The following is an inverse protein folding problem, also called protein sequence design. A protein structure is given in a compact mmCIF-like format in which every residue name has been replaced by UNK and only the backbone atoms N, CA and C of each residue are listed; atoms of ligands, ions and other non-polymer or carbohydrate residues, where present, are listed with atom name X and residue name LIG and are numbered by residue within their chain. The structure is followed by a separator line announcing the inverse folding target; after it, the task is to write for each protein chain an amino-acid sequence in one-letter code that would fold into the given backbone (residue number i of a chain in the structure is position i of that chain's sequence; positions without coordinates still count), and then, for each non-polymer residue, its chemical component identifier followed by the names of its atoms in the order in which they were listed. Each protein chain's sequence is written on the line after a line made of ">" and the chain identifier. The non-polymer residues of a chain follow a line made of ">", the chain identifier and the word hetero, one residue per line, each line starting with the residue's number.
data_IF_621852928255
#
_entry.id   IF_621852928255
#
_cell.length_a   1.000
_cell.length_b   1.000
_cell.length_c   1.000
_cell.angle_alpha   90.00
_cell.angle_beta   90.00
_cell.angle_gamma   90.00
#
_symmetry.space_group_name_H-M   'P 1'
#
loop_
_entity.id
_entity.type
_entity.pdbx_description
1 polymer ?
#
# COMPACT_ATOMS: atom_id res chain seq x y z
N UNK A 1 22.94 20.14 32.21
CA UNK A 1 22.34 18.42 32.03
C UNK A 1 21.26 18.54 31.03
N UNK A 2 20.44 19.30 30.75
CA UNK A 2 19.67 19.67 29.77
C UNK A 2 20.38 19.41 28.57
N UNK A 3 21.28 20.39 28.22
CA UNK A 3 22.27 20.84 26.99
C UNK A 3 22.60 19.60 26.51
N UNK A 4 22.89 18.77 27.33
CA UNK A 4 24.12 17.44 27.50
C UNK A 4 22.70 16.64 26.72
N UNK A 5 21.75 16.43 27.41
CA UNK A 5 20.27 15.64 26.67
C UNK A 5 19.64 16.03 25.29
N UNK A 6 19.55 17.36 25.31
CA UNK A 6 19.11 18.08 24.03
C UNK A 6 20.00 17.68 23.00
N UNK A 7 21.64 17.25 23.17
CA UNK A 7 22.39 17.74 21.99
C UNK A 7 22.53 16.04 21.26
N UNK A 8 22.27 15.01 22.56
CA UNK A 8 21.75 13.81 21.99
C UNK A 8 21.31 13.19 21.28
N UNK A 9 19.49 13.60 21.81
CA UNK A 9 18.36 13.54 21.14
C UNK A 9 18.89 14.25 20.19
N UNK A 10 19.53 15.26 19.53
CA UNK A 10 19.79 15.94 18.14
C UNK A 10 20.73 15.37 17.46
N UNK A 11 21.39 14.72 17.86
CA UNK A 11 22.48 13.37 17.12
C UNK A 11 21.03 12.30 17.03
N UNK A 12 20.54 11.74 17.96
CA UNK A 12 19.99 10.71 17.69
C UNK A 12 18.69 10.75 16.46
N UNK A 13 18.30 11.98 16.44
CA UNK A 13 17.01 12.46 15.73
C UNK A 13 17.48 12.86 14.24
N UNK A 14 19.05 13.43 14.02
CA UNK A 14 19.55 13.65 12.90
C UNK A 14 19.90 12.12 12.48
N UNK A 15 20.68 11.29 12.78
CA UNK A 15 21.21 10.30 12.58
C UNK A 15 19.91 9.31 12.06
N UNK A 16 18.87 8.91 12.65
CA UNK A 16 17.64 7.95 12.81
C UNK A 16 17.14 8.72 11.23
N UNK A 17 16.68 10.07 11.00
CA UNK A 17 15.88 10.50 9.90
C UNK A 17 16.69 10.34 8.78
N UNK A 18 17.71 11.23 9.23
CA UNK A 18 18.60 11.02 7.87
C UNK A 18 18.93 9.53 6.94
N UNK A 19 19.38 8.74 7.80
CA UNK A 19 19.16 7.21 7.31
C UNK A 19 17.71 6.80 6.84
N UNK A 20 16.48 6.82 7.09
CA UNK A 20 15.24 6.99 6.81
C UNK A 20 14.88 7.10 5.63
N UNK A 21 15.36 8.96 5.64
CA UNK A 21 15.61 9.66 4.70
C UNK A 21 15.90 8.45 3.38
N UNK A 22 17.26 8.39 3.26
CA UNK A 22 18.07 7.84 2.36
C UNK A 22 17.37 6.67 1.58
N UNK A 23 17.49 5.75 2.90
CA UNK A 23 16.52 4.68 2.61
C UNK A 23 15.20 4.28 1.66
N UNK A 24 14.41 5.77 2.33
CA UNK A 24 12.72 5.50 1.47
C UNK A 24 13.25 6.45 0.16
N UNK A 25 14.29 6.95 -0.06
CA UNK A 25 14.66 7.25 -1.44
C UNK A 25 15.20 6.12 -1.98
N UNK A 26 15.69 5.45 -1.37
CA UNK A 26 16.27 4.16 -2.58
C UNK A 26 15.68 3.01 -2.98
N UNK A 27 14.67 2.94 -2.12
CA UNK A 27 13.23 2.42 -2.57
C UNK A 27 12.56 2.61 -3.57
N UNK A 28 12.30 4.16 -3.59
CA UNK A 28 11.79 5.14 -4.28
C UNK A 28 12.20 4.93 -6.02
N UNK A 29 13.52 5.00 -5.54
CA UNK A 29 14.62 5.04 -7.02
C UNK A 29 14.59 3.49 -7.75
N UNK A 30 14.56 2.85 -7.02
CA UNK A 30 14.35 1.41 -7.87
C UNK A 30 13.12 1.06 -8.08
N UNK A 31 12.52 1.24 -7.51
CA UNK A 31 10.89 0.57 -7.79
C UNK A 31 10.08 1.85 -7.98
N UNK A 32 10.15 2.68 -7.27
CA UNK A 32 8.73 3.98 -7.13
C UNK A 32 8.87 4.78 -8.58
N UNK A 33 10.18 5.18 -9.07
CA UNK A 33 10.18 6.03 -9.90
C UNK A 33 9.63 5.33 -11.52
N UNK A 34 9.53 4.11 -11.80
CA UNK A 34 8.90 3.33 -13.09
C UNK A 34 7.39 3.36 -12.75
N UNK A 35 6.94 3.63 -11.67
CA UNK A 35 5.33 3.40 -11.39
C UNK A 35 4.82 5.61 -11.16
N UNK A 36 5.90 6.35 -10.98
CA UNK A 36 5.25 7.57 -10.86
C UNK A 36 4.54 7.62 -9.61
N UNK A 37 5.24 7.40 -8.65
CA UNK A 37 4.71 7.25 -7.21
C UNK A 37 5.50 8.24 -6.60
N UNK A 38 5.12 9.76 -6.20
CA UNK A 38 5.44 10.42 -5.92
C UNK A 38 5.71 10.59 -4.32
N UNK A 39 4.38 9.43 -3.63
CA UNK A 39 3.63 9.95 -2.58
C UNK A 39 4.91 9.39 -1.60
N UNK A 40 5.95 8.36 -2.16
CA UNK A 40 7.05 7.97 -1.13
C UNK A 40 7.95 9.04 -1.01
N UNK A 41 8.16 9.95 -2.56
CA UNK A 41 9.41 11.55 -1.67
C UNK A 41 8.81 12.10 -1.23
N UNK A 42 7.70 12.04 -1.03
CA UNK A 42 6.58 13.01 -0.29
C UNK A 42 7.49 12.78 1.21
N UNK A 43 6.73 11.50 1.84
CA UNK A 43 7.07 11.11 2.94
C UNK A 43 8.38 11.06 3.48
N UNK A 44 9.42 10.94 2.34
CA UNK A 44 10.92 10.66 2.58
C UNK A 44 11.32 12.41 3.01
N UNK A 45 10.65 13.47 2.11
CA UNK A 45 10.64 14.71 2.48
C UNK A 45 10.19 15.40 3.56
N UNK A 46 9.56 14.37 4.38
CA UNK A 46 8.72 14.66 5.79
C UNK A 46 9.97 14.33 6.98
N UNK A 47 10.46 13.52 6.50
CA UNK A 47 11.39 12.64 7.69
C UNK A 47 12.84 13.58 7.06
N UNK A 48 13.22 13.67 5.97
CA UNK A 48 14.39 15.19 6.23
C UNK A 48 14.01 16.28 6.78
N UNK A 49 12.93 16.90 7.01
CA UNK A 49 12.46 18.17 7.83
C UNK A 49 12.84 17.69 9.16
N UNK A 50 12.76 16.55 9.93
CA UNK A 50 13.12 15.77 11.43
C UNK A 50 14.60 15.69 11.26
N UNK A 51 15.72 15.45 10.51
CA UNK A 51 16.48 15.13 10.02
C UNK A 51 17.03 16.62 10.65
N UNK A 52 16.45 17.81 9.77
CA UNK A 52 17.36 19.16 9.90
C UNK A 52 17.10 19.74 11.69
N UNK A 53 15.60 19.36 11.51
CA UNK A 53 15.55 19.55 12.92
C UNK A 53 16.43 19.20 14.00
N UNK A 54 17.14 17.98 13.93
CA UNK A 54 17.75 17.37 14.61
C UNK A 54 19.31 18.27 14.87
N UNK A 55 19.62 18.71 13.63
CA UNK A 55 20.96 19.23 13.64
C UNK A 55 21.05 20.93 14.42
N UNK A 56 19.51 21.20 14.35
CA UNK A 56 19.51 22.85 14.60
C UNK A 56 19.43 22.56 16.31
N UNK A 57 19.10 21.10 16.53
CA UNK A 57 19.39 20.85 18.57
C UNK A 57 20.44 21.16 18.95
N UNK A 58 21.20 20.43 17.96
CA UNK A 58 22.56 20.24 18.30
C UNK A 58 23.27 21.46 18.39
N UNK A 59 23.23 22.46 17.21
CA UNK A 59 23.96 23.72 16.72
C UNK A 59 23.91 24.39 18.38
N UNK A 60 22.45 24.27 18.55
CA UNK A 60 21.64 25.39 19.39
C UNK A 60 21.53 24.65 20.98
N UNK A 61 22.24 23.89 21.55
CA UNK A 61 22.44 23.06 22.82
C UNK A 61 23.70 23.62 23.50
N UNK A 62 24.45 23.99 22.80
CA UNK A 62 25.42 24.82 23.57
C UNK A 62 25.84 26.28 23.35
N UNK A 63 24.64 26.75 23.10
CA UNK A 63 24.07 28.35 23.22
C UNK A 63 23.01 28.70 24.16
N UNK A 64 22.56 27.39 24.64
CA UNK A 64 21.24 27.37 25.67
C UNK A 64 21.98 29.08 27.07
N UNK A 65 21.25 29.50 27.53
CA UNK A 65 20.07 29.54 27.23
C UNK A 65 19.37 30.92 26.15
N UNK A 66 20.65 31.50 25.80
CA UNK A 66 20.14 32.95 25.11
C UNK A 66 19.19 32.45 23.56
N UNK A 67 19.63 31.42 23.02
CA UNK A 67 18.65 30.96 21.78
C UNK A 67 17.84 30.17 22.26
N UNK A 68 17.13 29.93 23.15
CA UNK A 68 16.10 29.57 23.73
C UNK A 68 14.78 29.51 22.51
N UNK A 69 14.27 30.76 22.49
CA UNK A 69 13.28 31.47 21.54
C UNK A 69 13.32 30.76 19.66
N UNK A 70 14.54 31.30 19.36
CA UNK A 70 14.80 30.80 18.08
C UNK A 70 14.93 29.22 17.46
N UNK A 71 15.42 28.21 18.57
CA UNK A 71 15.40 26.75 18.76
C UNK A 71 13.89 26.76 18.75
N UNK A 72 12.82 26.94 19.65
CA UNK A 72 11.56 26.64 19.44
C UNK A 72 10.79 26.99 18.23
N UNK A 73 11.36 28.56 17.86
CA UNK A 73 10.97 28.82 16.60
C UNK A 73 11.19 27.77 15.31
N UNK A 74 12.52 27.36 15.03
CA UNK A 74 13.09 26.28 14.50
C UNK A 74 12.79 25.06 14.08
N UNK A 75 12.37 24.66 15.38
CA UNK A 75 11.91 23.26 15.96
C UNK A 75 10.17 23.29 15.08
N UNK A 76 9.43 24.30 15.66
CA UNK A 76 7.89 25.06 14.74
C UNK A 76 7.89 25.00 13.60
N UNK A 77 8.94 25.11 13.06
CA UNK A 77 8.81 25.42 11.68
C UNK A 77 9.63 23.99 10.57
N UNK A 78 10.04 23.20 10.94
CA UNK A 78 10.40 22.44 10.41
C UNK A 78 9.32 20.90 10.89
N UNK A 79 8.49 21.10 12.18
CA UNK A 79 7.19 20.60 12.54
C UNK A 79 6.17 20.61 11.57
N UNK A 80 5.91 21.89 11.08
CA UNK A 80 5.10 22.34 10.60
C UNK A 80 5.60 21.69 8.46
N UNK A 81 6.80 21.65 8.20
CA UNK A 81 6.98 21.29 7.01
C UNK A 81 7.03 19.56 6.63
N UNK A 82 7.52 19.44 8.25
CA UNK A 82 7.22 17.79 8.53
C UNK A 82 5.46 17.24 7.63
N UNK A 83 4.91 18.04 8.46
CA UNK A 83 3.20 17.89 8.44
C UNK A 83 2.83 18.18 7.24
N UNK A 84 3.52 19.28 6.64
CA UNK A 84 2.65 19.81 4.95
C UNK A 84 3.12 18.58 4.08
N UNK A 85 4.61 17.99 3.96
CA UNK A 85 4.92 17.12 3.00
C UNK A 85 4.58 15.75 3.76
N UNK A 86 3.45 15.03 4.77
CA UNK A 86 2.52 14.25 4.88
C UNK A 86 1.30 14.46 4.04
N UNK A 87 1.10 15.75 4.16
CA UNK A 87 0.15 15.90 3.61
C UNK A 87 -0.56 16.19 2.13
N UNK A 88 1.17 16.73 1.67
CA UNK A 88 1.02 16.60 0.05
C UNK A 88 1.01 14.89 -0.41
N UNK A 89 1.58 14.37 0.31
CA UNK A 89 1.90 12.55 0.17
C UNK A 89 0.41 12.21 -0.04
N UNK A 90 -0.72 12.22 0.44
CA UNK A 90 -1.97 12.09 0.51
C UNK A 90 -2.72 11.67 -1.02
N UNK A 91 -2.26 12.23 -1.83
CA UNK A 91 -2.98 12.19 -3.02
C UNK A 91 -2.44 11.54 -3.68
N UNK A 92 -1.34 11.16 -2.99
CA UNK A 92 -0.54 10.07 -4.47
C UNK A 92 -1.03 8.43 -3.70
N UNK A 93 -1.74 8.44 -2.72
CA UNK A 93 -1.88 6.82 -2.27
C UNK A 93 -2.96 6.05 -3.39
N UNK A 94 -2.89 5.19 -3.35
CA UNK A 94 -3.92 4.51 -4.28
C UNK A 94 -5.63 3.87 -3.13
N UNK A 95 -5.19 3.53 -2.13
CA UNK A 95 -5.89 3.34 -1.08
C UNK A 95 -6.31 4.76 -0.48
N UNK A 96 -7.57 5.55 -0.47
CA UNK A 96 -8.18 6.31 0.42
C UNK A 96 -9.38 6.33 1.21
N UNK A 97 -9.72 6.82 2.25
CA UNK A 97 -10.85 6.07 2.53
C UNK A 97 -11.88 6.70 1.74
N UNK A 98 -13.09 5.85 1.59
CA UNK A 98 -14.55 7.06 0.68
C UNK A 98 -14.55 7.95 1.24
N UNK A 99 -14.92 8.40 2.24
CA UNK A 99 -15.21 9.92 2.50
C UNK A 99 -14.29 10.77 2.05
N UNK A 100 -12.67 10.73 2.09
CA UNK A 100 -11.91 11.52 1.68
C UNK A 100 -11.81 11.39 0.44
N UNK A 101 -11.81 10.74 -0.54
CA UNK A 101 -10.87 10.41 -1.96
C UNK A 101 -11.75 11.61 -2.56
N UNK A 102 -12.88 12.41 -2.38
CA UNK A 102 -13.61 13.54 -3.39
C UNK A 102 -12.61 14.74 -2.66
N UNK A 103 -12.22 14.77 -1.35
CA UNK A 103 -11.40 15.98 -1.19
C UNK A 103 -10.11 16.15 -1.30
N UNK A 104 -9.56 14.63 -1.13
CA UNK A 104 -7.52 14.39 -0.96
C UNK A 104 -7.54 14.80 -2.71
N UNK A 105 -8.36 13.80 -3.61
CA UNK A 105 -7.76 13.86 -5.02
C UNK A 105 -8.53 15.07 -5.91
N UNK A 106 -9.49 15.82 -5.22
CA UNK A 106 -9.99 16.73 -5.62
C UNK A 106 -9.09 17.77 -5.73
N UNK A 107 -9.14 18.91 -6.79
CA UNK A 107 -8.15 20.06 -6.97
C UNK A 107 -7.85 21.01 -6.51
N UNK A 108 -9.17 21.08 -5.40
CA UNK A 108 -9.55 21.72 -3.79
C UNK A 108 -8.20 21.37 -2.66
N UNK A 109 -7.65 20.21 -2.51
CA UNK A 109 -6.77 19.66 -1.44
C UNK A 109 -4.96 20.47 -1.50
N UNK A 110 -5.08 20.77 -2.57
CA UNK A 110 -3.79 21.98 -2.37
C UNK A 110 -3.96 23.65 -1.52
N UNK A 111 -5.27 23.78 -1.47
CA UNK A 111 -5.96 24.69 -0.48
C UNK A 111 -6.36 24.79 0.62
N UNK A 112 -6.90 23.92 0.93
CA UNK A 112 -7.33 22.76 1.79
C UNK A 112 -6.36 22.55 2.92
N UNK A 113 -4.81 22.38 2.30
CA UNK A 113 -3.46 22.11 2.82
C UNK A 113 -2.65 23.34 3.30
N UNK A 114 -2.75 24.12 1.74
CA UNK A 114 -1.76 25.40 1.67
C UNK A 114 -2.32 26.87 2.90
N UNK A 115 -3.92 26.68 3.00
CA UNK A 115 -3.93 28.14 3.59
C UNK A 115 -3.93 27.84 4.90
N UNK A 116 -4.12 26.46 5.73
CA UNK A 116 -3.78 26.53 7.07
C UNK A 116 -2.19 26.56 7.67
N UNK A 117 -1.81 25.95 6.38
CA UNK A 117 0.10 25.82 6.61
C UNK A 117 0.52 27.36 6.54
N UNK A 118 0.04 28.13 5.73
CA UNK A 118 0.29 29.24 5.45
C UNK A 118 0.14 30.25 6.65
N UNK A 119 -1.11 29.93 7.10
CA UNK A 119 -1.74 31.17 8.30
C UNK A 119 -0.64 30.36 9.65
N UNK A 120 -0.19 28.77 9.72
CA UNK A 120 0.82 27.97 11.11
C UNK A 120 1.81 28.71 10.79
N UNK A 121 2.30 28.78 9.24
CA UNK A 121 4.18 29.13 9.20
C UNK A 121 3.78 30.89 9.19
N UNK A 122 3.15 31.67 9.21
CA UNK A 122 3.01 33.21 9.16
C UNK A 122 3.35 33.35 10.38
N UNK A 123 2.41 32.99 11.50
CA UNK A 123 2.41 32.87 12.58
C UNK A 123 3.92 32.74 13.41
N UNK A 124 4.26 31.52 13.42
CA UNK A 124 5.41 30.77 13.15
C UNK A 124 6.94 32.08 12.74
N UNK A 125 6.92 32.12 11.83
CA UNK A 125 8.15 33.80 11.36
C UNK A 125 7.68 34.83 12.04
N UNK A 126 6.85 34.89 12.41
CA UNK A 126 6.54 36.53 12.76
C UNK A 126 6.59 36.30 14.86
N UNK A 127 6.70 35.47 15.22
CA UNK A 127 7.26 34.84 16.85
C UNK A 127 9.13 34.59 16.30
N UNK A 128 9.44 34.54 15.49
CA UNK A 128 10.93 34.34 15.28
C UNK A 128 11.42 35.69 15.32
N UNK A 129 10.84 36.59 14.39
CA UNK A 129 10.83 38.23 14.24
C UNK A 129 11.21 39.13 15.43
N UNK A 130 9.84 38.77 16.05
CA UNK A 130 9.24 39.87 17.17
C UNK A 130 9.64 39.57 18.28
N UNK A 131 10.54 38.61 18.20
CA UNK A 131 10.73 37.74 19.87
C UNK A 131 10.39 37.76 21.00
N UNK A 132 8.54 38.00 20.87
CA UNK A 132 7.25 38.12 21.49
C UNK A 132 5.64 37.12 21.00
N UNK A 133 5.93 35.95 21.93
CA UNK A 133 4.85 35.49 21.96
C UNK A 133 3.23 36.26 22.46
N UNK A 134 2.33 36.80 21.56
CA UNK A 134 1.20 37.53 21.63
C UNK A 134 0.22 36.41 21.81
N UNK A 135 -0.72 36.41 22.68
CA UNK A 135 -1.70 35.52 22.72
C UNK A 135 -1.72 33.93 23.15
N UNK A 136 -3.45 33.37 23.10
CA UNK A 136 -3.64 32.30 23.69
C UNK A 136 -3.52 30.97 22.59
N UNK A 137 -2.78 30.64 21.47
CA UNK A 137 -2.45 29.96 20.22
C UNK A 137 -0.97 29.70 20.68
N UNK A 138 -1.15 28.78 21.89
CA UNK A 138 0.05 27.83 22.44
C UNK A 138 0.38 26.98 20.87
N UNK A 139 1.75 26.85 20.49
CA UNK A 139 2.09 26.34 19.32
C UNK A 139 1.29 26.32 17.97
N UNK A 140 1.70 27.14 16.67
CA UNK A 140 0.46 26.58 15.83
C UNK A 140 1.13 25.30 15.01
N UNK A 141 2.60 24.84 15.65
CA UNK A 141 2.75 23.75 14.71
C UNK A 141 1.97 22.22 15.05
N UNK A 142 1.46 22.53 16.41
CA UNK A 142 0.78 20.93 17.29
C UNK A 142 -1.05 21.21 16.57
N UNK A 143 -1.49 22.71 16.29
CA UNK A 143 -2.78 22.33 15.89
C UNK A 143 -2.79 21.27 14.14
N UNK A 144 -1.76 22.04 13.26
CA UNK A 144 -1.48 21.65 11.77
C UNK A 144 -0.81 20.09 11.99
N UNK A 145 -0.02 19.76 13.12
CA UNK A 145 -0.16 18.02 13.45
C UNK A 145 -1.07 17.42 13.29
N UNK A 146 -1.97 17.71 14.62
CA UNK A 146 -3.21 17.51 14.63
C UNK A 146 -3.80 17.00 13.74
N UNK A 147 -4.21 17.96 12.76
CA UNK A 147 -4.94 18.15 11.78
C UNK A 147 -4.41 16.95 10.90
N UNK A 148 -2.79 16.73 10.46
CA UNK A 148 -2.46 16.06 9.81
C UNK A 148 -2.43 14.42 10.19
N UNK A 149 -2.69 14.67 11.30
CA UNK A 149 -2.45 12.91 12.22
C UNK A 149 -4.06 12.33 11.55
N UNK A 150 -5.33 12.89 11.58
CA UNK A 150 -5.89 12.38 11.57
C UNK A 150 -6.74 12.31 9.90
N UNK A 151 -6.20 12.76 9.38
CA UNK A 151 -5.94 12.56 8.01
C UNK A 151 -5.36 11.19 7.13
N UNK A 152 -3.58 11.08 8.16
CA UNK A 152 -3.13 10.40 8.11
C UNK A 152 -3.75 9.11 8.47
N UNK A 153 -4.41 9.04 9.61
CA UNK A 153 -4.70 7.78 10.55
C UNK A 153 -5.55 6.95 9.36
N UNK A 154 -6.91 8.21 8.97
CA UNK A 154 -8.11 7.29 8.08
C UNK A 154 -6.81 6.54 6.62
N UNK A 155 -6.19 7.93 6.32
CA UNK A 155 -5.05 6.68 5.26
C UNK A 155 -5.01 5.78 5.21
N UNK A 156 -3.80 5.63 6.39
CA UNK A 156 -2.94 4.62 6.71
C UNK A 156 -4.11 2.98 6.85
N UNK A 157 -5.10 3.74 7.36
CA UNK A 157 -5.71 1.94 7.93
C UNK A 157 -6.18 1.87 6.81
N UNK A 158 -7.01 2.83 5.59
CA UNK A 158 -7.57 1.78 4.45
C UNK A 158 -6.39 1.24 3.47
N UNK A 159 -4.69 2.03 3.29
CA UNK A 159 -4.03 1.77 2.45
C UNK A 159 -3.47 0.39 3.37
N UNK A 160 -3.50 -0.47 5.02
CA UNK A 160 -3.16 -1.09 5.39
C UNK A 160 -3.92 -2.35 5.34
N UNK A 161 -5.10 -1.92 5.30
CA UNK A 161 -6.61 -2.81 5.16
C UNK A 161 -6.85 -3.48 3.80
N UNK A 162 -6.75 -2.47 2.86
CA UNK A 162 -6.35 -2.86 1.55
C UNK A 162 -5.59 -3.93 0.85
N UNK A 163 -4.40 -3.89 1.39
CA UNK A 163 -3.44 -4.62 1.07
C UNK A 163 -3.25 -5.78 2.18
N UNK A 164 -4.27 -6.03 2.96
CA UNK A 164 -4.01 -7.35 3.57
C UNK A 164 -3.36 -7.31 5.45
N UNK A 165 -2.81 -6.39 5.77
CA UNK A 165 -1.80 -6.21 6.46
C UNK A 165 -3.15 -5.64 7.12
N UNK A 166 -3.24 -6.30 7.89
CA UNK A 166 -4.89 -6.19 8.98
C UNK A 166 -4.07 -5.91 10.16
N UNK A 167 -2.93 -6.37 10.43
CA UNK A 167 -2.36 -5.87 12.24
C UNK A 167 -1.79 -4.85 12.18
N UNK A 168 -0.70 -4.89 10.92
CA UNK A 168 -0.42 -3.34 10.96
C UNK A 168 -2.01 -2.16 10.41
N UNK A 169 -2.52 -2.26 10.28
CA UNK A 169 -3.88 -1.44 9.79
C UNK A 169 -3.97 -1.14 11.28
N UNK A 170 -4.48 -1.83 12.63
CA UNK A 170 -4.68 -1.34 13.76
C UNK A 170 -3.80 -0.99 14.60
N UNK A 171 -1.98 -1.42 14.14
CA UNK A 171 -0.82 -1.09 14.87
C UNK A 171 -1.01 0.32 14.25
N UNK A 172 -1.49 1.55 12.92
CA UNK A 172 -0.72 2.44 12.67
C UNK A 172 -1.93 3.43 13.52
N UNK A 173 -3.21 3.03 13.51
CA UNK A 173 -4.22 3.43 14.40
C UNK A 173 -3.71 3.98 16.06
N UNK A 174 -3.53 2.50 16.18
CA UNK A 174 -2.86 2.52 17.73
C UNK A 174 -1.52 3.83 18.06
N UNK A 175 -1.00 3.71 17.09
CA UNK A 175 0.58 4.91 16.57
C UNK A 175 0.22 6.12 16.95
N UNK A 176 -1.31 6.24 16.05
CA UNK A 176 -1.34 7.92 15.80
C UNK A 176 -2.39 7.67 16.77
N UNK A 177 -3.46 7.21 17.66
CA UNK A 177 -4.03 7.52 19.07
C UNK A 177 -2.84 7.77 20.01
N UNK A 178 -1.96 7.04 20.04
CA UNK A 178 -0.84 7.49 21.31
C UNK A 178 -0.25 9.25 20.59
N UNK A 179 0.25 9.55 19.43
CA UNK A 179 0.61 10.60 19.09
C UNK A 179 -0.53 11.65 19.01
N UNK A 180 -1.52 11.48 19.12
CA UNK A 180 -2.73 12.74 19.55
C UNK A 180 -2.69 12.95 20.83
N UNK A 181 -2.36 11.90 21.92
CA UNK A 181 -2.28 12.21 23.48
C UNK A 181 -0.95 13.03 23.39
N UNK A 182 0.14 12.62 22.97
CA UNK A 182 1.35 13.49 23.56
C UNK A 182 1.15 14.27 22.90
N UNK A 183 0.51 15.17 21.49
CA UNK A 183 0.53 16.52 21.17
C UNK A 183 -0.93 17.39 22.35
N UNK A 184 -1.30 16.32 22.40
CA UNK A 184 -2.64 16.84 23.94
C UNK A 184 -2.20 17.29 24.82
N UNK A 185 -0.85 16.48 25.56
CA UNK A 185 -0.18 16.67 26.71
C UNK A 185 0.67 17.62 26.19
N UNK A 186 1.52 17.76 25.38
CA UNK A 186 2.55 19.10 24.94
C UNK A 186 1.25 20.25 25.25
N UNK A 187 0.19 21.02 25.35
CA UNK A 187 -0.60 22.12 25.57
C UNK A 187 -0.84 21.63 27.20
N UNK A 188 -0.38 20.62 27.78
CA UNK A 188 -1.37 20.59 29.29
C UNK A 188 0.03 20.45 30.04
N UNK A 189 1.41 21.31 29.32
CA UNK A 189 2.41 21.68 30.26
C UNK A 189 3.15 20.44 31.20
N UNK A 190 2.94 19.29 30.96
CA UNK A 190 3.41 17.78 31.49
C UNK A 190 4.78 17.83 31.22
N UNK A 191 6.00 18.37 31.54
CA UNK A 191 7.14 18.62 31.03
C UNK A 191 8.38 17.60 31.05
N UNK A 192 8.05 16.11 32.28
CA UNK A 192 9.23 15.60 32.15
C UNK A 192 10.16 14.60 31.62
N UNK A 193 9.13 14.41 30.13
CA UNK A 193 9.37 13.55 29.48
C UNK A 193 9.09 13.27 27.51
N UNK A 194 8.69 14.97 27.55
CA UNK A 194 8.29 15.37 25.85
C UNK A 194 9.72 15.19 25.02
N UNK A 195 10.73 14.86 25.26
CA UNK A 195 11.76 14.25 23.93
C UNK A 195 11.68 12.78 24.10
N UNK A 196 11.44 12.04 24.77
CA UNK A 196 11.18 10.34 25.16
C UNK A 196 9.92 10.26 23.95
N UNK A 197 8.86 11.25 24.45
CA UNK A 197 7.56 10.91 23.71
C UNK A 197 7.86 11.29 22.25
N UNK A 198 8.67 12.50 22.11
CA UNK A 198 8.64 12.45 20.82
C UNK A 198 9.55 11.61 19.96
N UNK A 199 10.54 11.13 20.41
CA UNK A 199 11.72 9.95 19.61
C UNK A 199 10.63 9.03 19.72
N UNK A 200 10.20 8.36 20.39
CA UNK A 200 9.09 7.49 20.27
C UNK A 200 8.16 7.24 19.15
N UNK A 201 7.85 8.89 19.45
CA UNK A 201 6.50 9.02 18.12
C UNK A 201 7.54 8.98 16.44
N UNK A 202 8.60 10.05 16.34
CA UNK A 202 9.71 10.05 15.37
C UNK A 202 9.67 8.36 14.72
N UNK A 203 10.34 7.52 15.18
CA UNK A 203 10.33 6.39 15.56
C UNK A 203 9.33 5.11 14.78
N UNK A 204 8.04 5.42 15.42
CA UNK A 204 6.86 4.83 15.45
C UNK A 204 6.55 5.34 14.07
N UNK A 205 6.38 6.48 13.62
CA UNK A 205 6.01 7.18 12.21
C UNK A 205 6.83 6.14 11.19
N UNK A 206 8.44 6.69 11.45
CA UNK A 206 9.51 6.16 10.51
C UNK A 206 9.41 4.72 9.91
N UNK A 207 8.74 3.64 10.94
CA UNK A 207 8.28 2.44 10.49
C UNK A 207 7.16 2.45 10.08
N UNK A 208 6.20 3.31 10.25
CA UNK A 208 4.68 3.02 9.58
C UNK A 208 5.24 3.47 7.75
N UNK A 209 5.78 4.98 7.82
CA UNK A 209 6.40 4.95 6.24
C UNK A 209 7.40 3.22 5.88
N UNK A 210 8.00 2.49 6.43
CA UNK A 210 8.80 1.85 5.84
C UNK A 210 7.76 0.48 5.72
N UNK A 211 6.90 0.63 6.82
CA UNK A 211 5.39 -0.65 6.33
C UNK A 211 4.52 -0.13 5.26
N UNK A 212 4.52 0.87 5.06
CA UNK A 212 3.84 1.12 3.97
C UNK A 212 4.46 1.16 2.55
N UNK A 213 5.74 1.17 2.36
CA UNK A 213 6.76 1.21 1.58
C UNK A 213 6.90 -0.52 0.71
N UNK A 214 6.99 -0.87 2.22
CA UNK A 214 7.20 -2.71 1.82
C UNK A 214 5.88 -3.26 1.59
N UNK A 215 4.82 -2.92 2.25
CA UNK A 215 3.56 -3.39 1.71
C UNK A 215 3.07 -2.61 0.10
N UNK A 216 3.59 -1.70 -0.44
CA UNK A 216 3.57 -1.58 -1.75
C UNK A 216 4.31 -2.85 -2.38
N UNK A 217 5.47 -2.84 -2.04
CA UNK A 217 6.39 -3.74 -2.67
C UNK A 217 6.04 -5.32 -2.90
N UNK A 218 5.27 -5.59 -1.79
CA UNK A 218 4.64 -7.11 -1.35
C UNK A 218 3.44 -6.90 -2.51
N UNK A 219 2.66 -5.86 -2.79
CA UNK A 219 1.33 -5.77 -3.35
C UNK A 219 2.14 -5.89 -4.66
N UNK A 220 2.94 -5.54 -5.38
CA UNK A 220 3.76 -5.02 -6.66
C UNK A 220 4.31 -6.54 -6.86
N UNK A 221 4.74 -7.39 -6.04
CA UNK A 221 5.14 -8.79 -6.55
C UNK A 221 3.93 -10.44 -6.46
N UNK A 222 3.29 -10.11 -5.37
CA UNK A 222 1.90 -10.55 -5.84
C UNK A 222 0.96 -10.23 -7.25
N UNK A 223 0.74 -9.05 -7.71
CA UNK A 223 0.12 -9.06 -8.64
C UNK A 223 0.98 -9.11 -9.85
N UNK A 224 1.86 -9.83 -10.43
CA UNK A 224 2.56 -10.27 -11.48
C UNK A 224 2.13 -11.14 -11.76
N UNK A 225 0.95 -11.37 -12.61
CA UNK A 225 0.16 -12.60 -13.72
C UNK A 225 1.31 -12.29 -14.50
N UNK A 226 1.92 -13.38 -14.85
CA UNK A 226 2.65 -13.75 -16.30
C UNK A 226 1.62 -14.07 -17.32
N UNK A 227 2.84 -13.15 -18.43
CA UNK A 227 2.15 -13.59 -19.89
C UNK A 227 1.64 -15.00 -20.18
N UNK A 228 0.53 -15.19 -21.22
CA UNK A 228 -0.26 -16.54 -21.45
C UNK A 228 1.12 -17.16 -22.23
N UNK A 229 2.13 -16.88 -23.39
CA UNK A 229 3.04 -17.54 -23.50
C UNK A 229 4.17 -18.30 -22.42
N UNK A 230 4.20 -17.31 -21.28
CA UNK A 230 5.29 -17.77 -20.48
C UNK A 230 4.53 -19.08 -19.27
N UNK A 231 2.89 -19.36 -19.35
CA UNK A 231 2.26 -19.97 -18.41
C UNK A 231 2.32 -21.22 -18.93
N UNK A 232 1.96 -22.17 -18.18
CA UNK A 232 2.09 -23.65 -18.24
C UNK A 232 1.57 -24.62 -17.90
N UNK A 233 0.43 -25.80 -18.21
CA UNK A 233 -0.32 -26.21 -17.32
C UNK A 233 0.03 -27.63 -17.43
N UNK A 234 0.34 -28.47 -16.21
CA UNK A 234 0.30 -30.04 -15.97
C UNK A 234 -0.50 -30.24 -15.46
N UNK A 235 -1.55 -31.25 -16.06
CA UNK A 235 -2.32 -32.59 -15.31
C UNK A 235 -1.99 -33.91 -14.59
N UNK A 236 -2.36 -33.96 -13.06
CA UNK A 236 -1.80 -34.91 -12.83
C UNK A 236 -3.01 -35.18 -11.67
N UNK A 237 -2.24 -36.52 -11.05
CA UNK A 237 -2.94 -37.16 -10.56
C UNK A 237 -2.76 -37.58 -8.76
N UNK A 238 -2.52 -36.64 -7.79
CA UNK A 238 -1.86 -37.20 -6.46
C UNK A 238 -2.97 -37.94 -5.51
N UNK A 239 -2.58 -39.19 -4.61
CA UNK A 239 -3.50 -39.56 -3.95
C UNK A 239 -3.59 -39.08 -2.73
N UNK A 240 -4.25 -38.61 -2.07
CA UNK A 240 -5.01 -37.89 -1.13
C UNK A 240 -4.51 -38.94 0.61
N UNK A 241 -4.38 -38.39 1.56
CA UNK A 241 -4.30 -38.89 2.75
C UNK A 241 -4.86 -39.72 3.18
N UNK A 242 -6.41 -39.73 2.35
CA UNK A 242 -7.52 -40.99 2.40
C UNK A 242 -7.18 -42.07 1.31
N UNK A 243 -5.90 -41.96 0.21
CA UNK A 243 -5.23 -43.06 -0.18
C UNK A 243 -6.34 -42.79 -2.22
N UNK A 244 -7.16 -41.90 -1.67
CA UNK A 244 -7.78 -41.19 -2.66
C UNK A 244 -7.21 -40.82 -3.86
N UNK A 245 -7.43 -40.91 -5.18
CA UNK A 245 -6.84 -40.23 -6.65
C UNK A 245 -7.63 -38.86 -6.66
N UNK A 246 -6.79 -38.02 -6.61
CA UNK A 246 -7.48 -36.67 -6.49
C UNK A 246 -6.87 -35.45 -7.48
N UNK A 247 -7.54 -35.50 -8.90
CA UNK A 247 -7.22 -34.83 -9.78
C UNK A 247 -6.38 -33.12 -9.16
N UNK A 248 -5.23 -33.11 -9.80
CA UNK A 248 -3.90 -31.81 -9.46
C UNK A 248 -4.13 -31.28 -10.83
N UNK A 249 -3.87 -29.62 -10.39
CA UNK A 249 -3.12 -29.15 -11.78
C UNK A 249 -2.03 -28.38 -10.80
N UNK A 250 -0.76 -28.39 -11.74
CA UNK A 250 0.22 -27.36 -11.62
C UNK A 250 0.50 -26.28 -12.55
N UNK A 251 0.49 -25.16 -12.16
CA UNK A 251 0.29 -23.66 -13.35
C UNK A 251 1.62 -23.18 -13.09
N UNK A 252 2.25 -23.30 -13.69
CA UNK A 252 3.94 -23.02 -13.71
C UNK A 252 3.99 -21.82 -14.46
N UNK A 253 5.01 -20.84 -14.25
CA UNK A 253 5.46 -19.60 -15.39
C UNK A 253 4.89 -18.11 -13.97
N UNK A 254 4.63 -18.87 -13.13
CA UNK A 254 4.61 -17.64 -11.97
C UNK A 254 5.86 -17.43 -11.27
N UNK A 255 6.64 -16.36 -10.78
CA UNK A 255 7.67 -15.58 -10.20
C UNK A 255 7.87 -16.62 -8.66
N UNK A 256 8.74 -17.24 -8.42
CA UNK A 256 9.08 -18.47 -7.30
C UNK A 256 9.52 -19.65 -8.10
N UNK A 257 10.07 -20.49 -6.63
CA UNK A 257 10.76 -21.57 -6.76
C UNK A 257 9.69 -22.99 -6.67
N UNK A 258 8.58 -22.72 -5.67
CA UNK A 258 7.80 -23.29 -5.41
C UNK A 258 6.87 -23.95 -6.48
N UNK A 259 6.68 -24.75 -7.11
CA UNK A 259 5.70 -25.45 -7.68
C UNK A 259 4.64 -25.97 -6.99
N UNK A 260 3.34 -24.76 -8.07
CA UNK A 260 1.75 -24.22 -7.66
C UNK A 260 0.88 -25.16 -7.62
N UNK A 261 1.37 -26.53 -7.07
CA UNK A 261 0.07 -27.50 -7.39
C UNK A 261 -1.57 -27.19 -6.46
N UNK A 262 -2.29 -26.92 -7.36
CA UNK A 262 -3.86 -26.45 -7.49
C UNK A 262 -4.49 -27.85 -7.29
N UNK A 263 -5.39 -28.00 -6.35
CA UNK A 263 -6.74 -29.40 -6.19
C UNK A 263 -7.47 -28.75 -6.70
N UNK A 264 -8.40 -29.15 -7.98
CA UNK A 264 -9.64 -28.18 -7.88
C UNK A 264 -10.93 -29.79 -8.38
N UNK A 265 -12.16 -28.93 -8.07
CA UNK A 265 -13.00 -29.77 -7.73
C UNK A 265 -13.14 -31.06 -9.14
N UNK A 266 -14.04 -31.63 -9.16
CA UNK A 266 -13.82 -32.80 -10.32
C UNK A 266 -14.78 -32.05 -11.65
N UNK A 267 -15.61 -31.23 -11.13
CA UNK A 267 -16.34 -30.60 -12.36
C UNK A 267 -15.21 -29.07 -13.07
N UNK A 268 -14.59 -28.55 -12.07
CA UNK A 268 -13.56 -27.40 -12.40
C UNK A 268 -12.47 -28.00 -13.42
N UNK A 269 -11.84 -29.36 -12.66
CA UNK A 269 -10.82 -30.25 -13.40
C UNK A 269 -11.55 -30.55 -14.78
N UNK A 270 -12.61 -31.22 -14.88
CA UNK A 270 -12.87 -31.84 -16.26
C UNK A 270 -13.13 -30.36 -17.18
N UNK A 271 -13.51 -29.37 -16.61
CA UNK A 271 -13.88 -28.12 -17.97
C UNK A 271 -12.67 -27.68 -17.55
N UNK A 272 -11.51 -27.33 -17.62
CA UNK A 272 -9.82 -27.08 -17.63
C UNK A 272 -9.74 -27.88 -18.69
N UNK A 273 -9.46 -29.41 -18.55
CA UNK A 273 -9.32 -30.84 -19.28
C UNK A 273 -9.44 -30.25 -20.48
N UNK A 274 -11.09 -30.21 -20.61
CA UNK A 274 -11.94 -29.69 -22.03
C UNK A 274 -11.09 -28.53 -23.01
N UNK A 275 -10.70 -27.38 -22.28
CA UNK A 275 -9.94 -26.38 -22.87
C UNK A 275 -8.87 -26.44 -23.27
N UNK A 276 -7.91 -27.27 -22.49
CA UNK A 276 -6.47 -27.87 -22.52
C UNK A 276 -6.45 -28.90 -24.09
N UNK A 277 -7.51 -29.80 -23.91
CA UNK A 277 -7.51 -31.04 -24.90
C UNK A 277 -7.85 -30.23 -26.53
N UNK A 278 -8.92 -29.35 -26.26
CA UNK A 278 -9.28 -28.52 -27.56
C UNK A 278 -8.00 -27.62 -27.85
N UNK A 279 -7.15 -27.08 -27.29
CA UNK A 279 -6.11 -26.25 -27.47
C UNK A 279 -5.00 -27.07 -28.52
N UNK A 280 -4.84 -28.43 -27.26
CA UNK A 280 -3.60 -28.94 -28.38
C UNK A 280 -4.40 -30.08 -29.43
N UNK A 281 -4.95 -30.19 -29.97
CA UNK A 281 -5.51 -30.74 -31.23
C UNK A 281 -5.69 -30.05 -32.25
N UNK A 282 -6.52 -28.54 -31.98
CA UNK A 282 -5.90 -27.19 -32.85
C UNK A 282 -7.35 -27.56 -34.03
N UNK A 283 -8.31 -28.51 -33.70
CA UNK A 283 -9.45 -28.48 -34.52
C UNK A 283 -10.31 -27.39 -33.68
N UNK A 284 -10.50 -26.01 -34.44
CA UNK A 284 -11.07 -25.03 -33.43
C UNK A 284 -11.34 -24.69 -31.67
N UNK A 285 -10.29 -24.19 -31.52
CA UNK A 285 -10.33 -24.03 -30.02
C UNK A 285 -10.95 -23.60 -29.23
N UNK A 286 -12.32 -23.11 -30.04
CA UNK A 286 -13.48 -22.30 -29.33
C UNK A 286 -14.51 -23.30 -28.66
N UNK A 287 -14.40 -22.78 -27.27
CA UNK A 287 -15.79 -23.84 -26.72
C UNK A 287 -16.92 -22.58 -26.47
N UNK A 288 -18.04 -23.00 -26.98
CA UNK A 288 -19.28 -22.28 -26.71
C UNK A 288 -20.41 -22.00 -25.61
N UNK A 289 -20.16 -20.90 -24.74
CA UNK A 289 -21.59 -20.68 -23.38
C UNK A 289 -22.43 -21.17 -24.39
N UNK A 290 -23.38 -21.68 -22.90
CA UNK A 290 -24.99 -21.72 -23.30
C UNK A 290 -25.52 -20.59 -23.07
N UNK A 291 -26.34 -20.01 -24.14
CA UNK A 291 -27.11 -18.64 -23.21
C UNK A 291 -28.08 -19.02 -22.18
N UNK A 292 -28.54 -17.82 -21.39
CA UNK A 292 -28.96 -18.21 -20.42
C UNK A 292 -30.76 -18.09 -20.79
N UNK A 293 -31.31 -17.87 -21.70
CA UNK A 293 -32.71 -17.57 -22.40
C UNK A 293 -33.06 -18.71 -23.35
N UNK A 294 -31.86 -19.41 -23.85
CA UNK A 294 -32.02 -20.46 -25.38
C UNK A 294 -32.63 -22.00 -24.78
N UNK A 295 -33.79 -22.51 -25.11
CA UNK A 295 -34.46 -23.78 -24.68
C UNK A 295 -34.88 -24.29 -26.06
N UNK A 296 -33.44 -24.65 -26.74
CA UNK A 296 -33.23 -25.36 -27.82
C UNK A 296 -33.05 -26.29 -27.07
N UNK A 297 -33.95 -27.81 -27.50
CA UNK A 297 -33.68 -28.91 -27.33
C UNK A 297 -33.30 -29.70 -28.62
N UNK A 298 -31.63 -29.91 -28.20
CA UNK A 298 -30.81 -31.03 -29.32
C UNK A 298 -29.15 -30.03 -29.87
N UNK A 299 -29.03 -28.64 -29.05
CA UNK A 299 -27.51 -28.11 -29.44
C UNK A 299 -26.92 -28.23 -27.87
N UNK A 300 -25.86 -29.39 -27.98
CA UNK A 300 -25.21 -29.75 -27.06
C UNK A 300 -24.16 -28.55 -26.85
N UNK A 301 -23.98 -28.01 -25.94
CA UNK A 301 -22.91 -27.00 -25.76
C UNK A 301 -22.14 -27.13 -24.54
N UNK A 302 -20.87 -26.72 -25.19
CA UNK A 302 -19.50 -27.27 -24.08
C UNK A 302 -19.65 -26.91 -22.27
N UNK A 303 -20.25 -25.67 -22.45
CA UNK A 303 -20.27 -24.95 -21.27
C UNK A 303 -21.66 -24.38 -20.96
N UNK A 304 -22.02 -24.84 -19.62
CA UNK A 304 -23.30 -24.51 -19.39
C UNK A 304 -24.02 -23.57 -18.79
N UNK A 305 -23.03 -22.66 -17.84
CA UNK A 305 -23.47 -21.43 -17.66
C UNK A 305 -21.93 -20.74 -17.36
N UNK A 306 -21.80 -19.14 -17.54
CA UNK A 306 -20.93 -18.39 -17.22
C UNK A 306 -20.49 -18.71 -16.36
N UNK A 307 -21.15 -18.82 -15.18
CA UNK A 307 -20.20 -18.96 -13.69
C UNK A 307 -19.79 -20.30 -14.10
N UNK A 308 -19.73 -21.02 -14.46
CA UNK A 308 -18.65 -21.77 -14.59
C UNK A 308 -17.25 -21.50 -14.35
N UNK A 309 -16.71 -21.07 -15.70
CA UNK A 309 -15.60 -19.92 -15.83
C UNK A 309 -15.41 -19.08 -14.41
N UNK A 310 -16.07 -18.48 -14.02
CA UNK A 310 -16.14 -17.69 -12.81
C UNK A 310 -15.49 -18.76 -11.40
N UNK A 311 -16.51 -19.49 -11.43
CA UNK A 311 -15.85 -20.96 -10.64
C UNK A 311 -14.54 -21.03 -10.36
N UNK A 312 -14.14 -21.56 -11.81
CA UNK A 312 -12.57 -21.77 -12.48
C UNK A 312 -11.92 -21.15 -11.64
N UNK A 313 -11.94 -19.98 -12.92
CA UNK A 313 -11.18 -18.70 -11.87
C UNK A 313 -10.89 -18.61 -10.70
N UNK A 314 -11.88 -18.82 -9.81
CA UNK A 314 -11.81 -18.56 -8.61
C UNK A 314 -11.21 -19.71 -7.44
N UNK A 315 -11.28 -20.73 -7.99
CA UNK A 315 -10.85 -22.14 -7.53
C UNK A 315 -9.29 -22.15 -7.97
N UNK A 316 -8.99 -21.26 -8.91
CA UNK A 316 -7.32 -21.23 -9.32
C UNK A 316 -7.35 -20.60 -8.80
N UNK A 317 -7.73 -18.92 -8.40
CA UNK A 317 -6.38 -18.05 -7.67
C UNK A 317 -6.82 -19.02 -5.77
N UNK A 318 -7.61 -19.39 -5.44
CA UNK A 318 -7.81 -19.67 -4.27
C UNK A 318 -6.36 -21.08 -4.07
N UNK A 319 -5.99 -21.49 -5.17
CA UNK A 319 -4.89 -22.57 -5.14
C UNK A 319 -4.23 -21.58 -5.50
N UNK A 320 -3.55 -20.88 -6.07
CA UNK A 320 -2.10 -19.71 -6.07
C UNK A 320 -2.43 -19.09 -5.16
N UNK A 321 -2.88 -18.62 -4.50
CA UNK A 321 -2.67 -17.45 -3.60
C UNK A 321 -3.40 -18.00 -2.08
N UNK A 322 -4.01 -18.77 -1.96
CA UNK A 322 -4.87 -19.13 -0.97
C UNK A 322 -6.60 -18.54 -0.90
N UNK A 323 -7.31 -18.78 0.03
CA UNK A 323 -8.96 -18.36 0.13
C UNK A 323 -7.99 -17.01 0.68
N UNK A 324 -8.96 -16.06 0.42
CA UNK A 324 -9.13 -14.49 0.68
C UNK A 324 -8.15 -13.70 0.37
N UNK A 325 -6.74 -14.15 -0.17
CA UNK A 325 -5.60 -13.80 -0.68
C UNK A 325 -5.53 -13.69 -2.17
N UNK A 326 -6.82 -13.48 -2.37
CA UNK A 326 -6.75 -12.47 -4.05
C UNK A 326 -7.65 -11.37 -4.03
N UNK A 327 -8.03 -10.62 -5.02
CA UNK A 327 -8.34 -9.34 -5.38
C UNK A 327 -9.38 -9.56 -6.83
N UNK A 328 -10.37 -8.85 -7.03
CA UNK A 328 -11.07 -8.84 -8.18
C UNK A 328 -9.97 -8.26 -9.42
N UNK A 329 -9.59 -6.96 -8.63
CA UNK A 329 -8.81 -5.78 -9.70
C UNK A 329 -7.39 -6.34 -10.18
N UNK A 330 -6.59 -7.03 -9.28
CA UNK A 330 -5.49 -7.31 -9.12
C UNK A 330 -5.36 -8.82 -9.61
N UNK A 331 -5.98 -9.83 -9.49
CA UNK A 331 -5.82 -11.08 -9.57
C UNK A 331 -6.72 -11.46 -10.72
N UNK A 332 -8.17 -11.47 -10.24
CA UNK A 332 -9.26 -12.46 -11.49
C UNK A 332 -9.18 -11.75 -12.79
N UNK A 333 -9.55 -10.17 -13.22
CA UNK A 333 -9.39 -9.89 -14.25
C UNK A 333 -8.45 -9.71 -14.71
N UNK A 334 -6.36 -9.98 -14.71
CA UNK A 334 -5.78 -9.98 -15.22
C UNK A 334 -5.43 -11.40 -15.47
N UNK A 335 -5.98 -12.53 -14.68
CA UNK A 335 -5.64 -13.77 -14.70
C UNK A 335 -6.85 -14.08 -16.08
N UNK A 336 -7.77 -13.95 -15.67
CA UNK A 336 -8.79 -13.96 -17.12
C UNK A 336 -8.40 -13.79 -18.18
N UNK A 337 -8.17 -12.93 -18.11
CA UNK A 337 -6.94 -12.01 -19.39
C UNK A 337 -6.52 -12.50 -19.77
N UNK A 338 -5.46 -13.52 -19.00
CA UNK A 338 -4.23 -14.21 -19.15
C UNK A 338 -4.66 -15.13 -20.14
N UNK A 339 -5.26 -16.63 -18.99
CA UNK A 339 -6.27 -17.67 -19.41
C UNK A 339 -6.58 -17.75 -20.58
N UNK A 340 -7.68 -16.59 -20.61
CA UNK A 340 -8.49 -16.92 -21.66
C UNK A 340 -9.01 -16.10 -22.60
N UNK A 341 -9.08 -16.05 -23.95
CA UNK A 341 -9.41 -14.90 -25.17
C UNK A 341 -10.89 -15.27 -25.21
N UNK A 342 -11.44 -14.48 -25.52
CA UNK A 342 -12.95 -14.36 -26.04
C UNK A 342 -13.17 -13.88 -27.31
N UNK A 343 -14.29 -14.22 -28.43
CA UNK A 343 -13.91 -13.58 -29.52
C UNK A 343 -14.33 -12.58 -29.87
N UNK A 344 -13.75 -11.67 -30.84
CA UNK A 344 -14.22 -10.26 -31.22
C UNK A 344 -15.86 -10.46 -31.83
N UNK A 345 -15.56 -11.29 -32.49
CA UNK A 345 -17.04 -11.55 -33.68
C UNK A 345 -18.30 -12.48 -33.33
N UNK A 346 -18.06 -12.84 -32.02
CA UNK A 346 -18.88 -13.91 -31.32
C UNK A 346 -18.56 -14.37 -29.62
N UNK A 347 -19.67 -12.95 -28.91
CA UNK A 347 -19.26 -12.90 -27.29
C UNK A 347 -19.78 -13.84 -26.83
N UNK A 348 -19.77 -15.57 -26.94
CA UNK A 348 -19.57 -16.43 -26.32
C UNK A 348 -19.10 -17.58 -26.56
N UNK A 349 -17.89 -17.47 -27.38
CA UNK A 349 -16.90 -18.47 -27.16
C UNK A 349 -15.67 -17.98 -26.85
N UNK A 350 -15.35 -18.96 -26.00
CA UNK A 350 -14.15 -18.99 -25.08
C UNK A 350 -12.70 -19.48 -25.69
N UNK A 351 -11.98 -19.18 -25.53
CA UNK A 351 -10.39 -20.51 -25.78
C UNK A 351 -9.78 -19.88 -24.96
N UNK A 352 -8.80 -21.23 -24.80
CA UNK A 352 -7.24 -21.44 -23.67
C UNK A 352 -6.66 -19.85 -24.81
N UNK A 353 -5.61 -19.32 -23.96
CA UNK A 353 -4.40 -18.46 -24.40
C UNK A 353 -3.48 -18.73 -24.37
N UNK A 354 -3.20 -19.48 -23.14
CA UNK A 354 -1.73 -20.36 -23.64
C UNK A 354 -1.04 -21.63 -24.82
N UNK A 355 -0.06 -21.50 -25.12
CA UNK A 355 0.54 -22.23 -26.52
C UNK A 355 0.22 -23.55 -26.22
N UNK A 356 -0.09 -24.26 -26.92
CA UNK A 356 -0.46 -25.54 -27.05
C UNK A 356 0.69 -26.84 -26.69
N UNK A 357 2.12 -25.61 -26.56
CA UNK A 357 3.38 -26.54 -26.28
C UNK A 357 4.07 -26.41 -24.67
N UNK A 358 2.70 -25.66 -24.46
CA UNK A 358 2.99 -25.28 -23.15
C UNK A 358 1.75 -26.29 -22.19
N UNK A 359 1.41 -27.13 -22.71
CA UNK A 359 0.13 -27.81 -22.03
C UNK A 359 0.29 -29.43 -22.06
N UNK A 360 0.88 -30.07 -21.10
CA UNK A 360 0.95 -31.38 -20.72
C UNK A 360 -0.42 -32.22 -19.66
N UNK A 361 -0.86 -32.76 -20.48
CA UNK A 361 -2.00 -33.54 -20.43
C UNK A 361 -1.81 -34.95 -19.80
#
# INVERSE_FOLDING_TARGET
>A
MEGNLLSFYGWWQFAVCFFAFLALMAIWWQIGKKQNDFGQVWLALSILAWSFSGLFEVYFSEKMPESLLQLESWRSIFSLFNSLFILLALPWFRYLPPPLVPIIKGGFWRYIVGIPFLFCFGQTLHKLVIGKAYGFVQEPDVYYAVFTLIFLGGVLWESFAKRRLKVLSWLSLFCIAITLLTQFLKLSQFLENQLLFSAIFKANLIMLFFALALGWVKELAESIIPKSVNLSLIFSKEKDVSGKWIPTVVLNGFPGTKERKIVLSPKSNALLLEFAQKCKKGENPWLEIKPKNFSVTGKKYDISDYNQIKRLLVALLDGLFGEGNWSKEQHLVPLKNTLFEMSENRDRKIRLSIPPENIFL
#
